data_IF_773161232587
#
_entry.id   IF_773161232587
#
_cell.length_a   1.000
_cell.length_b   1.000
_cell.length_c   1.000
_cell.angle_alpha   90.00
_cell.angle_beta   90.00
_cell.angle_gamma   90.00
#
_symmetry.space_group_name_H-M   'P 1'
#
loop_
_entity.id
_entity.type
_entity.pdbx_description
1 polymer ?
#
# COMPACT_ATOMS: atom_id res chain seq x y z
N UNK A 1 21.35 -60.80 52.13
CA UNK A 1 20.07 -61.21 51.20
C UNK A 1 20.12 -59.28 51.39
N UNK A 2 20.65 -58.51 50.39
CA UNK A 2 20.22 -57.54 50.40
C UNK A 2 19.58 -56.79 48.93
N UNK A 3 18.30 -56.53 49.47
CA UNK A 3 17.59 -55.69 48.28
C UNK A 3 17.74 -54.34 48.21
N UNK A 4 18.51 -53.52 47.25
CA UNK A 4 18.69 -52.31 46.69
C UNK A 4 17.79 -51.98 46.08
N UNK A 5 16.63 -50.83 46.76
CA UNK A 5 15.84 -50.42 46.01
C UNK A 5 15.98 -49.42 44.75
N UNK A 6 16.17 -49.14 43.90
CA UNK A 6 16.07 -48.38 42.84
C UNK A 6 14.93 -47.54 42.46
N UNK A 7 14.80 -45.93 43.17
CA UNK A 7 14.08 -45.17 42.80
C UNK A 7 14.35 -44.68 41.70
N UNK A 8 13.39 -44.36 40.47
CA UNK A 8 14.39 -44.29 39.12
C UNK A 8 13.25 -42.80 38.94
N UNK A 9 13.59 -41.61 39.26
CA UNK A 9 13.16 -40.23 39.31
C UNK A 9 13.11 -39.59 38.20
N UNK A 10 11.41 -39.76 37.64
CA UNK A 10 10.99 -39.21 36.47
C UNK A 10 10.87 -37.85 36.34
N UNK A 11 12.05 -37.11 35.18
CA UNK A 11 12.17 -35.88 34.73
C UNK A 11 12.08 -35.62 34.19
N UNK A 12 10.41 -34.85 34.51
CA UNK A 12 8.93 -34.19 33.57
C UNK A 12 9.27 -32.89 33.19
N UNK A 13 10.46 -32.41 31.47
CA UNK A 13 10.86 -31.50 31.50
C UNK A 13 9.30 -31.06 30.93
N UNK A 14 8.98 -29.94 31.48
CA UNK A 14 8.31 -29.36 30.70
C UNK A 14 8.52 -28.28 29.79
N UNK A 15 8.51 -28.91 28.51
CA UNK A 15 9.04 -27.44 28.09
C UNK A 15 7.88 -26.63 27.51
N UNK A 16 8.38 -25.41 28.28
CA UNK A 16 7.30 -24.68 28.31
C UNK A 16 7.83 -23.96 26.82
N UNK A 17 6.74 -23.83 25.91
CA UNK A 17 6.67 -23.22 24.67
C UNK A 17 6.46 -21.86 24.76
N UNK A 18 7.71 -21.26 24.66
CA UNK A 18 8.21 -20.11 23.94
C UNK A 18 7.04 -19.09 23.92
N UNK A 19 5.81 -18.78 23.57
CA UNK A 19 5.03 -18.57 22.57
C UNK A 19 5.45 -16.96 22.31
N UNK A 20 5.98 -16.65 21.08
CA UNK A 20 6.39 -15.71 20.53
C UNK A 20 5.59 -14.61 20.67
N UNK A 21 6.47 -13.26 21.70
CA UNK A 21 5.47 -12.18 21.94
C UNK A 21 5.30 -11.23 20.34
N UNK A 22 3.65 -11.75 20.35
CA UNK A 22 3.23 -10.86 19.37
C UNK A 22 3.44 -9.67 19.03
N UNK A 23 3.58 -9.22 17.50
CA UNK A 23 4.65 -7.52 17.44
C UNK A 23 3.98 -6.43 17.94
N UNK A 24 2.28 -6.50 18.58
CA UNK A 24 1.54 -5.57 19.35
C UNK A 24 2.20 -5.36 20.41
N UNK A 25 2.83 -6.73 21.17
CA UNK A 25 3.16 -6.70 22.80
C UNK A 25 4.16 -6.25 22.67
N UNK A 26 5.39 -6.08 21.67
CA UNK A 26 6.19 -5.77 21.42
C UNK A 26 6.52 -4.40 21.19
N UNK A 27 5.30 -3.78 20.66
CA UNK A 27 4.99 -2.37 20.05
C UNK A 27 5.00 -1.40 21.05
N UNK A 28 3.57 -2.49 22.21
CA UNK A 28 3.44 -1.73 23.47
C UNK A 28 4.37 -1.54 24.46
N UNK A 29 5.80 -2.46 24.57
CA UNK A 29 6.50 -2.54 25.61
C UNK A 29 7.64 -1.49 25.26
N UNK A 30 7.77 -1.36 24.01
CA UNK A 30 8.97 -0.35 23.28
C UNK A 30 8.45 0.84 23.39
N UNK A 31 7.14 1.17 23.61
CA UNK A 31 5.96 2.63 23.25
C UNK A 31 6.05 3.33 21.71
N UNK A 32 6.86 2.84 21.05
CA UNK A 32 7.12 3.18 19.94
C UNK A 32 6.28 1.91 18.68
N UNK A 33 5.23 2.55 17.69
CA UNK A 33 4.76 1.59 16.31
C UNK A 33 5.80 2.33 15.27
N UNK A 34 6.60 1.45 14.45
CA UNK A 34 7.79 1.64 13.66
C UNK A 34 6.89 1.09 12.18
N UNK A 35 6.96 1.99 11.28
CA UNK A 35 5.81 2.22 10.10
C UNK A 35 6.79 2.03 8.43
N UNK A 36 6.92 1.26 7.93
CA UNK A 36 7.22 1.02 6.96
C UNK A 36 6.43 1.69 5.44
N UNK A 37 7.42 2.96 5.10
CA UNK A 37 6.62 3.86 4.25
C UNK A 37 7.57 3.85 3.29
N UNK A 38 6.97 4.62 1.93
CA UNK A 38 7.96 5.16 0.43
C UNK A 38 7.28 6.41 0.77
N UNK A 39 7.74 7.33 0.43
CA UNK A 39 7.30 8.87 0.81
C UNK A 39 7.84 9.61 -0.54
N UNK A 40 8.61 9.03 -1.17
CA UNK A 40 9.10 9.53 -2.73
C UNK A 40 8.48 10.18 -3.93
N UNK A 41 7.46 10.94 -3.50
CA UNK A 41 6.28 11.45 -4.38
C UNK A 41 5.00 10.71 -4.65
N UNK A 42 4.05 10.03 -3.68
CA UNK A 42 3.08 9.68 -4.19
C UNK A 42 1.87 10.72 -3.67
N UNK A 43 2.25 11.92 -3.61
CA UNK A 43 1.54 13.08 -3.87
C UNK A 43 0.46 13.16 -2.27
N UNK A 44 -0.33 13.07 -2.27
CA UNK A 44 -1.22 13.53 -1.20
C UNK A 44 -1.45 12.13 -0.39
N UNK A 45 -1.11 10.87 -0.97
CA UNK A 45 -1.17 9.76 -0.07
C UNK A 45 0.36 9.34 1.24
N UNK A 46 1.22 9.92 0.62
CA UNK A 46 2.95 10.31 0.99
C UNK A 46 3.56 11.02 0.60
N UNK A 47 4.37 12.07 0.81
CA UNK A 47 5.18 12.98 0.27
C UNK A 47 6.58 13.55 1.75
N UNK A 48 7.20 13.58 1.26
CA UNK A 48 8.47 15.07 2.68
C UNK A 48 8.83 15.77 1.82
N UNK A 49 8.18 16.46 3.12
CA UNK A 49 8.48 18.04 2.92
C UNK A 49 9.68 18.15 2.96
N UNK A 50 10.49 19.68 2.53
CA UNK A 50 11.58 20.03 2.69
C UNK A 50 11.78 19.93 4.07
N UNK A 51 12.79 19.34 4.37
CA UNK A 51 13.45 19.36 6.30
C UNK A 51 12.69 17.72 6.61
N UNK A 52 12.07 16.84 5.81
CA UNK A 52 12.54 15.31 6.01
C UNK A 52 10.68 15.18 6.83
N UNK A 53 10.02 15.90 6.92
CA UNK A 53 8.98 15.67 7.59
C UNK A 53 7.81 14.72 6.29
N UNK A 54 7.55 13.58 6.98
CA UNK A 54 6.42 13.11 6.27
C UNK A 54 5.43 13.94 6.57
N UNK A 55 4.06 13.51 5.44
CA UNK A 55 2.75 13.98 5.54
C UNK A 55 2.46 13.50 4.26
N UNK A 56 0.78 13.48 4.97
CA UNK A 56 -0.22 12.86 3.62
C UNK A 56 -1.06 12.32 4.30
N UNK A 57 -2.01 11.51 3.64
CA UNK A 57 -3.59 11.11 4.32
C UNK A 57 -2.68 9.59 4.97
N UNK A 58 -1.67 9.00 4.19
CA UNK A 58 -1.31 7.53 5.21
C UNK A 58 -0.46 8.23 6.43
N UNK A 59 0.27 9.24 6.48
CA UNK A 59 0.77 9.70 7.52
C UNK A 59 -0.05 10.44 8.61
N UNK A 60 -1.13 10.72 8.36
CA UNK A 60 -1.99 11.58 9.56
C UNK A 60 -3.00 10.20 10.05
N UNK A 61 -3.13 8.74 9.23
CA UNK A 61 -3.41 7.52 9.37
C UNK A 61 -2.50 6.87 10.78
N UNK A 62 -1.31 6.91 9.90
CA UNK A 62 -0.22 6.53 10.97
C UNK A 62 -0.21 7.00 12.28
N UNK A 63 -0.44 8.12 12.51
CA UNK A 63 -0.16 8.90 13.28
C UNK A 63 -1.72 9.07 14.55
N UNK A 64 -2.87 8.55 13.75
CA UNK A 64 -4.12 8.18 14.33
C UNK A 64 -3.36 6.49 15.08
N UNK A 65 -3.22 5.79 14.66
CA UNK A 65 -2.87 3.99 14.89
C UNK A 65 -2.22 4.51 15.82
N UNK A 66 -1.29 5.14 15.92
CA UNK A 66 -0.31 5.51 16.74
C UNK A 66 -0.43 5.91 18.25
N UNK A 67 -1.56 6.70 17.89
CA UNK A 67 -2.13 7.62 18.96
C UNK A 67 -3.24 6.37 19.62
N UNK A 68 -3.65 6.42 18.88
CA UNK A 68 -4.99 4.76 19.52
C UNK A 68 -4.37 3.76 20.05
N UNK A 69 -3.48 3.38 20.04
CA UNK A 69 -2.17 2.10 20.66
C UNK A 69 -1.83 2.39 21.99
N UNK A 70 -1.53 3.94 22.00
CA UNK A 70 -0.85 4.58 23.08
C UNK A 70 0.76 4.95 22.91
N UNK A 71 0.79 4.82 22.28
CA UNK A 71 2.57 4.49 21.56
C UNK A 71 3.46 5.64 20.65
N UNK A 72 4.55 6.15 20.46
CA UNK A 72 5.11 6.86 19.74
C UNK A 72 5.32 6.58 18.09
N UNK A 73 5.36 6.99 17.10
CA UNK A 73 5.25 7.00 15.88
C UNK A 73 6.81 6.77 15.49
N UNK A 74 7.05 6.21 14.40
CA UNK A 74 8.28 6.55 13.56
C UNK A 74 8.15 5.99 12.03
N UNK A 75 8.44 6.60 10.99
CA UNK A 75 7.89 6.16 9.54
C UNK A 75 9.44 6.13 9.46
N UNK A 76 9.41 4.86 8.93
CA UNK A 76 10.61 4.31 8.30
C UNK A 76 10.64 4.29 6.63
N UNK A 77 11.61 5.68 5.83
CA UNK A 77 11.50 5.28 4.81
C UNK A 77 12.53 4.20 3.96
N UNK A 78 11.63 3.70 3.26
CA UNK A 78 12.73 2.30 2.21
C UNK A 78 11.65 2.51 0.95
N UNK A 79 12.68 2.19 0.01
CA UNK A 79 12.17 2.18 -1.61
C UNK A 79 11.25 1.06 -1.76
N UNK A 80 10.14 1.59 -2.75
CA UNK A 80 9.08 0.25 -2.99
C UNK A 80 9.49 -1.28 -3.42
N UNK A 81 10.18 -1.79 -4.45
CA UNK A 81 10.69 -2.83 -4.42
C UNK A 81 11.13 -3.56 -3.10
N UNK A 82 11.83 -2.70 -1.81
CA UNK A 82 12.16 -3.51 -0.82
C UNK A 82 11.76 -3.40 0.43
N UNK A 83 10.07 -3.22 0.14
CA UNK A 83 9.47 -2.28 1.66
C UNK A 83 9.03 -3.79 1.86
N UNK A 84 8.30 -5.08 1.38
CA UNK A 84 7.58 -6.51 2.13
C UNK A 84 9.11 -7.08 2.67
N UNK A 85 10.23 -6.98 1.77
CA UNK A 85 11.23 -8.09 2.36
C UNK A 85 11.77 -6.96 3.64
N UNK A 86 11.17 -5.92 3.44
CA UNK A 86 12.09 -5.19 4.71
C UNK A 86 10.83 -5.46 5.91
N UNK A 87 9.86 -5.32 5.49
CA UNK A 87 8.54 -5.77 6.84
C UNK A 87 8.96 -7.34 7.24
N UNK A 88 8.74 -8.20 6.83
CA UNK A 88 9.20 -9.61 6.39
C UNK A 88 10.30 -9.71 7.64
N UNK A 89 11.47 -8.90 7.37
CA UNK A 89 13.05 -9.11 8.01
C UNK A 89 13.18 -8.14 9.62
N UNK A 90 11.39 -7.86 9.99
CA UNK A 90 11.29 -6.78 10.97
C UNK A 90 11.67 -5.83 11.17
N UNK A 91 12.10 -5.01 10.05
CA UNK A 91 12.74 -3.67 10.63
C UNK A 91 11.64 -2.10 11.13
N UNK A 92 10.26 -2.91 10.68
CA UNK A 92 9.57 -2.48 10.71
C UNK A 92 8.64 -3.39 11.20
N UNK A 93 7.46 -2.57 12.04
CA UNK A 93 6.10 -3.90 12.81
C UNK A 93 4.62 -3.66 11.32
N UNK A 94 4.90 -3.00 10.56
CA UNK A 94 3.34 -2.61 9.28
C UNK A 94 3.97 -2.12 8.61
N UNK A 95 3.23 -1.60 7.11
CA UNK A 95 3.62 -1.03 5.72
C UNK A 95 1.89 -0.65 5.88
N UNK A 96 2.27 1.00 5.86
CA UNK A 96 0.64 1.69 5.46
C UNK A 96 1.49 2.88 4.72
N UNK A 97 1.42 2.60 3.38
CA UNK A 97 1.93 3.62 2.32
C UNK A 97 1.23 3.12 1.04
N UNK A 98 -0.28 3.88 0.99
CA UNK A 98 -1.44 3.16 -0.20
C UNK A 98 -0.72 1.81 -0.98
N UNK A 99 -0.35 1.09 -0.26
CA UNK A 99 -0.36 -0.79 -0.55
C UNK A 99 -1.60 -1.20 -0.86
N UNK A 100 -1.63 -1.65 -2.42
CA UNK A 100 -2.93 -2.26 -2.70
C UNK A 100 -2.52 -3.47 -2.42
N UNK A 101 -3.92 -4.27 -1.34
CA UNK A 101 -4.52 -5.49 -1.27
C UNK A 101 -4.18 -6.27 -2.37
N UNK A 102 -3.41 -7.02 -3.16
CA UNK A 102 -3.63 -8.12 -4.20
C UNK A 102 -3.39 -9.76 -3.41
N UNK A 103 -3.72 -10.37 -4.21
CA UNK A 103 -3.46 -11.86 -3.80
C UNK A 103 -2.02 -12.13 -3.70
N UNK A 104 -1.38 -11.88 -5.05
CA UNK A 104 0.24 -12.26 -4.59
C UNK A 104 0.73 -11.80 -3.68
N UNK A 105 0.45 -10.73 -3.13
CA UNK A 105 1.27 -9.91 -1.77
C UNK A 105 0.44 -10.77 -0.67
N UNK A 106 -0.85 -11.15 -0.54
CA UNK A 106 -1.64 -11.89 0.55
C UNK A 106 -1.30 -13.43 0.66
N UNK A 107 -0.18 -13.78 -0.47
CA UNK A 107 0.57 -14.91 -0.19
C UNK A 107 1.80 -14.70 1.15
N UNK A 108 2.36 -13.60 1.02
CA UNK A 108 3.25 -13.36 1.93
C UNK A 108 3.44 -12.18 3.21
N UNK A 109 2.02 -11.75 3.33
CA UNK A 109 1.82 -10.65 4.11
C UNK A 109 0.10 -10.98 3.99
N UNK A 110 -0.65 -10.60 5.66
CA UNK A 110 -1.68 -9.83 5.72
C UNK A 110 -2.23 -8.47 5.57
N UNK A 111 -3.02 -8.24 5.11
CA UNK A 111 -3.99 -7.09 4.88
C UNK A 111 -4.91 -6.55 5.89
N UNK A 112 -5.18 -5.43 6.30
CA UNK A 112 -6.41 -4.60 7.01
C UNK A 112 -7.80 -4.87 6.55
N UNK A 113 -8.53 -4.38 7.18
CA UNK A 113 -9.42 -3.95 6.36
C UNK A 113 -9.35 -2.78 5.52
N UNK A 114 -9.80 -2.29 4.28
CA UNK A 114 -9.68 -1.72 3.54
C UNK A 114 -9.73 0.45 3.65
N UNK A 115 -9.11 0.93 3.74
CA UNK A 115 -8.71 2.03 4.54
C UNK A 115 -8.30 3.05 3.15
N UNK A 116 -8.50 2.78 1.81
CA UNK A 116 -8.81 3.48 0.41
C UNK A 116 -9.04 3.12 -0.66
N UNK A 117 -9.39 3.69 -1.21
CA UNK A 117 -10.07 3.16 -3.06
C UNK A 117 -8.27 3.14 -3.56
N UNK A 118 -7.89 2.06 -4.47
CA UNK A 118 -6.69 1.88 -5.36
C UNK A 118 -7.27 1.58 -6.36
N UNK A 119 -8.16 1.50 -6.76
CA UNK A 119 -8.44 1.21 -8.73
C UNK A 119 -7.56 2.17 -9.54
N UNK A 120 -6.80 1.32 -10.42
CA UNK A 120 -6.14 1.85 -11.23
C UNK A 120 -6.42 2.77 -12.30
N UNK A 121 -5.97 4.21 -12.89
CA UNK A 121 -5.91 4.72 -13.81
C UNK A 121 -5.03 4.89 -14.81
N UNK A 122 -5.33 5.08 -16.10
CA UNK A 122 -4.27 6.19 -16.78
C UNK A 122 -4.34 7.76 -16.71
N UNK A 123 -3.39 8.00 -16.69
CA UNK A 123 -3.15 9.64 -17.00
C UNK A 123 -2.56 10.12 -17.92
N UNK A 124 -3.07 10.99 -18.45
CA UNK A 124 -2.04 11.96 -19.60
C UNK A 124 -2.57 13.13 -19.90
N UNK A 125 -1.08 13.76 -20.48
CA UNK A 125 -1.52 15.45 -20.63
C UNK A 125 -2.95 15.73 -21.18
N UNK A 126 -3.35 16.81 -20.50
CA UNK A 126 -4.60 17.33 -20.47
C UNK A 126 -5.04 17.52 -22.24
N UNK A 127 -3.85 18.11 -22.78
CA UNK A 127 -3.71 18.37 -24.43
C UNK A 127 -3.93 17.33 -25.39
N UNK A 128 -3.36 15.66 -24.53
CA UNK A 128 -3.31 14.95 -25.21
C UNK A 128 -4.77 14.62 -25.92
N UNK A 129 -4.96 14.97 -27.09
CA UNK A 129 -7.21 14.80 -27.83
C UNK A 129 -6.70 13.45 -28.17
N UNK A 130 -5.51 12.37 -28.49
CA UNK A 130 -5.46 11.06 -29.57
C UNK A 130 -6.19 10.01 -28.15
N UNK A 131 -5.88 10.07 -26.76
CA UNK A 131 -6.29 8.75 -25.89
C UNK A 131 -7.58 9.87 -24.89
N UNK A 132 -8.26 8.74 -24.89
CA UNK A 132 -9.65 9.48 -24.26
C UNK A 132 -10.48 8.03 -23.72
N UNK A 133 -9.91 7.12 -23.97
CA UNK A 133 -10.80 5.94 -23.94
C UNK A 133 -9.61 4.36 -23.45
N UNK A 134 -9.51 3.32 -22.63
CA UNK A 134 -8.44 2.74 -22.22
C UNK A 134 -8.11 2.17 -23.62
N UNK A 135 -8.90 1.49 -24.88
CA UNK A 135 -8.67 1.08 -25.98
C UNK A 135 -7.35 1.72 -26.85
N UNK A 136 -7.58 3.56 -26.79
CA UNK A 136 -7.07 4.32 -27.01
C UNK A 136 -5.48 3.99 -26.53
N UNK A 137 -4.95 3.37 -25.44
CA UNK A 137 -3.69 3.13 -25.18
C UNK A 137 -3.25 1.63 -26.15
N UNK A 138 -3.95 1.34 -27.12
CA UNK A 138 -2.94 0.94 -27.85
C UNK A 138 -1.87 1.16 -28.81
N UNK A 139 -0.71 0.31 -28.45
CA UNK A 139 0.47 0.95 -29.51
C UNK A 139 1.08 2.71 -28.51
N UNK A 140 0.41 2.56 -27.27
CA UNK A 140 1.35 3.47 -26.47
C UNK A 140 2.17 2.80 -25.67
N UNK A 141 3.37 4.57 -25.59
CA UNK A 141 3.90 3.96 -24.36
C UNK A 141 3.50 4.28 -22.68
N UNK A 142 3.11 3.49 -21.85
CA UNK A 142 2.50 3.31 -20.37
C UNK A 142 4.04 3.34 -19.44
N UNK A 143 4.11 4.10 -18.75
CA UNK A 143 4.81 4.51 -17.70
C UNK A 143 4.53 3.81 -16.37
N UNK A 144 5.28 3.40 -15.47
CA UNK A 144 5.06 2.49 -14.46
C UNK A 144 5.85 2.48 -13.43
N UNK A 145 5.58 2.62 -11.81
CA UNK A 145 6.61 2.25 -10.52
C UNK A 145 6.92 0.99 -10.41
N UNK A 146 8.10 0.68 -10.57
CA UNK A 146 9.09 -0.45 -10.55
C UNK A 146 8.34 -1.25 -9.10
N UNK A 147 8.42 -2.72 -8.99
CA UNK A 147 7.98 -3.20 -7.98
C UNK A 147 6.06 -3.02 -7.53
N UNK A 148 5.59 -2.24 -8.37
CA UNK A 148 3.90 -2.06 -8.09
C UNK A 148 3.34 -3.25 -8.78
N UNK A 149 2.01 -3.30 -8.62
CA UNK A 149 1.51 -4.44 -8.93
C UNK A 149 0.72 -3.72 -10.61
N UNK A 150 0.99 -2.68 -10.71
CA UNK A 150 0.45 -1.96 -11.80
C UNK A 150 1.37 -2.41 -12.77
N UNK A 151 2.75 -2.54 -12.42
CA UNK A 151 3.70 -3.31 -13.57
C UNK A 151 2.68 -4.42 -14.39
N UNK A 152 2.20 -5.54 -13.45
CA UNK A 152 1.57 -7.20 -13.45
C UNK A 152 0.24 -6.37 -14.61
N UNK A 153 -0.38 -5.55 -13.37
CA UNK A 153 -1.82 -4.95 -13.94
C UNK A 153 -1.36 -4.28 -15.68
N UNK A 154 -0.37 -4.06 -16.27
CA UNK A 154 0.08 -2.88 -17.58
C UNK A 154 0.16 -3.91 -18.43
N UNK A 155 0.90 -5.11 -17.90
CA UNK A 155 1.09 -6.32 -19.22
C UNK A 155 -0.22 -7.19 -19.27
N UNK A 156 -1.10 -7.32 -18.37
CA UNK A 156 -2.33 -8.39 -18.65
C UNK A 156 -2.87 -7.33 -19.66
N UNK A 157 -3.36 -5.86 -19.30
CA UNK A 157 -4.01 -4.56 -20.18
C UNK A 157 -3.43 -5.17 -21.31
N UNK A 158 -2.14 -5.08 -21.95
CA UNK A 158 -1.81 -5.10 -23.34
C UNK A 158 -1.92 -6.42 -23.78
N UNK A 159 -2.18 -7.46 -23.21
CA UNK A 159 -2.97 -9.40 -23.54
C UNK A 159 -4.15 -8.33 -23.61
N UNK A 160 -5.12 -8.11 -22.82
CA UNK A 160 -6.34 -7.66 -23.00
C UNK A 160 -6.50 -6.98 -24.67
N UNK A 161 -5.88 -5.84 -24.79
CA UNK A 161 -5.82 -5.48 -26.14
C UNK A 161 -5.48 -6.16 -26.93
N UNK A 162 -4.58 -7.01 -27.46
CA UNK A 162 -4.28 -7.81 -28.63
C UNK A 162 -5.34 -8.94 -28.77
N UNK A 163 -5.93 -9.57 -27.65
CA UNK A 163 -7.00 -9.92 -27.87
C UNK A 163 -7.83 -9.31 -28.56
N UNK A 164 -8.28 -8.10 -28.72
CA UNK A 164 -9.02 -7.28 -29.58
C UNK A 164 -8.61 -7.22 -30.55
N UNK A 165 -7.86 -7.63 -31.27
CA UNK A 165 -6.77 -6.80 -32.48
C UNK A 165 -6.37 -5.94 -32.35
N UNK A 166 -5.84 -5.20 -31.29
CA UNK A 166 -5.34 -3.92 -31.16
C UNK A 166 -3.60 -4.46 -30.62
N UNK A 167 -3.00 -2.76 -31.24
CA UNK A 167 -1.27 -3.04 -30.90
C UNK A 167 -1.06 -2.90 -29.44
N UNK A 168 -0.27 -4.13 -29.11
CA UNK A 168 0.24 -3.76 -27.52
C UNK A 168 0.86 -2.59 -27.54
N UNK A 169 0.44 -1.81 -25.95
CA UNK A 169 1.18 -0.87 -25.67
C UNK A 169 2.58 -1.14 -25.15
N UNK A 170 4.00 -0.70 -25.26
CA UNK A 170 5.22 -0.85 -24.80
C UNK A 170 4.91 -0.21 -22.75
N UNK A 171 5.58 -0.93 -22.07
CA UNK A 171 5.28 -0.93 -20.78
C UNK A 171 7.04 0.02 -19.92
N UNK A 172 7.09 1.02 -19.77
CA UNK A 172 8.00 1.16 -19.44
C UNK A 172 8.25 0.90 -17.74
N UNK A 173 9.24 0.88 -16.87
CA UNK A 173 9.24 1.16 -15.53
C UNK A 173 10.53 2.36 -15.18
N UNK A 174 10.06 2.62 -13.96
CA UNK A 174 10.95 3.77 -13.44
C UNK A 174 10.76 3.42 -11.86
N UNK A 175 11.77 4.11 -11.02
CA UNK A 175 12.18 3.57 -9.32
C UNK A 175 11.21 4.41 -8.60
N UNK A 176 10.80 5.77 -9.34
CA UNK A 176 9.81 6.92 -8.36
C UNK A 176 8.64 7.87 -9.46
N UNK A 177 7.82 8.11 -8.68
CA UNK A 177 6.88 8.81 -9.44
C UNK A 177 7.34 10.28 -10.08
N UNK A 178 8.42 10.88 -9.34
CA UNK A 178 8.75 12.11 -10.11
C UNK A 178 9.00 11.61 -11.48
N UNK A 179 10.17 10.71 -11.33
CA UNK A 179 10.48 10.49 -12.80
C UNK A 179 9.66 9.99 -13.80
N UNK A 180 8.67 9.59 -13.22
CA UNK A 180 7.56 8.79 -14.30
C UNK A 180 7.09 10.11 -14.78
N UNK A 181 6.26 11.23 -14.23
CA UNK A 181 6.04 12.52 -14.47
C UNK A 181 6.58 13.52 -15.10
N UNK A 182 8.36 13.45 -15.18
CA UNK A 182 9.04 13.80 -16.12
C UNK A 182 8.71 13.63 -17.44
N UNK A 183 9.17 12.43 -17.20
CA UNK A 183 8.93 11.58 -18.72
C UNK A 183 7.35 11.49 -19.70
N UNK A 184 6.67 11.63 -18.80
CA UNK A 184 5.44 12.26 -19.10
C UNK A 184 5.24 13.91 -19.82
N UNK A 185 5.67 14.37 -19.06
CA UNK A 185 5.78 15.86 -18.97
C UNK A 185 6.46 16.13 -20.45
N UNK A 186 8.05 15.48 -20.90
CA UNK A 186 8.61 15.39 -21.91
C UNK A 186 8.36 14.99 -22.90
N UNK A 187 7.06 13.75 -23.05
CA UNK A 187 6.39 13.34 -23.49
C UNK A 187 7.52 11.57 -24.25
N UNK A 188 8.00 11.43 -23.55
CA UNK A 188 8.55 10.39 -23.97
C UNK A 188 7.65 8.89 -23.33
N UNK A 189 6.70 8.93 -22.81
CA UNK A 189 5.46 8.40 -22.68
C UNK A 189 4.27 9.06 -23.04
N UNK A 190 3.36 7.72 -23.13
CA UNK A 190 2.22 8.47 -23.35
C UNK A 190 1.41 8.89 -22.29
N UNK A 191 0.95 7.99 -21.59
CA UNK A 191 0.46 7.86 -20.13
C UNK A 191 0.91 7.38 -18.90
N UNK A 192 0.50 7.43 -17.83
CA UNK A 192 1.22 6.95 -16.53
C UNK A 192 -0.13 6.17 -16.09
N UNK A 193 0.24 5.35 -15.63
CA UNK A 193 -0.44 4.12 -14.96
C UNK A 193 -0.11 3.85 -13.30
N UNK A 194 -1.30 4.28 -12.73
CA UNK A 194 -1.21 4.65 -10.93
C UNK A 194 -2.71 4.41 -9.96
N UNK A 195 -2.59 4.19 -9.56
CA UNK A 195 -3.92 4.42 -8.42
C UNK A 195 -4.51 5.65 -8.37
N UNK A 196 -5.58 6.06 -8.43
CA UNK A 196 -6.49 6.89 -8.85
C UNK A 196 -6.05 7.92 -7.23
N UNK A 197 -6.10 7.66 -6.26
CA UNK A 197 -6.10 8.44 -5.22
C UNK A 197 -4.48 8.99 -5.35
N UNK A 198 -3.35 8.48 -5.83
CA UNK A 198 -2.24 8.74 -5.73
C UNK A 198 -2.44 10.13 -7.42
N UNK A 199 -2.74 9.56 -8.44
CA UNK A 199 -2.71 11.18 -9.33
C UNK A 199 -3.66 12.27 -9.06
N UNK A 200 -4.78 12.07 -8.49
CA UNK A 200 -5.40 13.12 -6.97
C UNK A 200 -4.44 13.98 -6.58
N UNK A 201 -3.65 13.62 -6.05
CA UNK A 201 -2.74 14.42 -5.08
C UNK A 201 -1.90 14.86 -6.57
N UNK A 202 -1.48 14.61 -7.45
CA UNK A 202 -1.11 15.39 -8.65
C UNK A 202 -2.01 16.23 -9.40
N UNK A 203 -3.02 16.22 -9.75
CA UNK A 203 -4.16 16.99 -9.99
C UNK A 203 -3.88 18.14 -9.24
N UNK A 204 -4.00 18.14 -8.23
CA UNK A 204 -4.37 18.75 -6.73
C UNK A 204 -3.30 20.35 -7.11
N UNK A 205 -1.71 19.44 -7.06
CA UNK A 205 -0.40 20.41 -7.32
C UNK A 205 -0.65 20.82 -8.40
N UNK A 206 -1.00 20.33 -9.74
CA UNK A 206 -0.55 20.65 -11.42
C UNK A 206 -1.86 20.99 -11.86
N UNK A 207 -2.79 21.78 -10.97
CA UNK A 207 -4.29 21.99 -12.50
C UNK A 207 -4.57 22.05 -13.16
N UNK A 208 -5.32 21.21 -14.25
CA UNK A 208 -5.21 21.49 -15.55
C UNK A 208 -4.35 20.75 -16.04
N UNK A 209 -2.77 20.38 -16.17
CA UNK A 209 -2.01 19.35 -16.80
C UNK A 209 -2.61 18.40 -17.19
N UNK A 210 -3.14 17.54 -16.21
CA UNK A 210 -3.36 16.09 -16.22
C UNK A 210 -4.58 15.96 -17.18
N UNK A 211 -5.29 14.55 -17.26
CA UNK A 211 -6.73 13.79 -17.25
C UNK A 211 -6.47 12.55 -17.04
N UNK A 212 -7.67 12.38 -16.35
CA UNK A 212 -7.59 10.62 -16.43
C UNK A 212 -8.36 9.78 -17.47
N UNK A 213 -7.89 8.74 -17.45
CA UNK A 213 -8.76 7.81 -18.16
C UNK A 213 -9.12 6.60 -17.36
N UNK A 214 -10.58 6.65 -17.20
CA UNK A 214 -11.35 5.44 -16.42
C UNK A 214 -11.31 4.24 -17.03
N UNK A 215 -11.65 3.41 -16.34
CA UNK A 215 -12.29 1.91 -16.67
C UNK A 215 -11.39 0.79 -17.23
N UNK A 216 -9.87 1.08 -16.92
CA UNK A 216 -8.94 -0.10 -16.99
C UNK A 216 -9.31 -1.07 -16.12
N UNK A 217 -9.54 -1.64 -15.35
CA UNK A 217 -10.03 -2.59 -14.48
C UNK A 217 -10.54 -2.52 -13.49
N UNK A 218 -11.06 -3.76 -12.60
CA UNK A 218 -12.17 -3.52 -11.23
C UNK A 218 -11.38 -3.11 -10.05
N UNK A 219 -12.65 -2.75 -9.28
CA UNK A 219 -12.19 -1.49 -7.78
C UNK A 219 -11.24 -2.49 -7.56
N UNK A 220 -10.18 -1.92 -6.51
CA UNK A 220 -9.00 -2.15 -5.70
C UNK A 220 -8.63 -1.52 -4.17
N UNK A 221 -8.33 -2.18 -3.33
CA UNK A 221 -8.57 -1.00 -2.51
C UNK A 221 -7.16 -1.29 -1.36
N UNK A 222 -6.78 -0.02 -1.21
CA UNK A 222 -5.39 0.02 -0.06
C UNK A 222 -5.58 -0.71 0.96
N UNK A 223 -4.69 -1.68 1.75
CA UNK A 223 -4.92 -2.46 3.19
C UNK A 223 -3.43 -1.98 3.96
N UNK A 224 -3.52 -1.95 5.09
CA UNK A 224 -2.11 -2.08 5.89
C UNK A 224 -1.63 -2.94 6.01
N UNK A 225 -0.03 -3.28 5.42
CA UNK A 225 0.58 -4.81 5.43
C UNK A 225 0.86 -5.09 6.85
N UNK A 226 1.02 -6.57 7.10
CA UNK A 226 1.01 -7.11 8.35
C UNK A 226 1.77 -8.69 8.03
N UNK A 227 2.60 -8.98 9.21
CA UNK A 227 3.26 -10.26 8.48
C UNK A 227 2.22 -11.24 8.96
N UNK A 228 2.40 -12.55 8.76
CA UNK A 228 0.97 -13.47 8.80
C UNK A 228 1.33 -13.97 10.67
N UNK A 229 2.33 -13.75 11.16
CA UNK A 229 2.57 -14.19 12.13
C UNK A 229 2.22 -13.30 13.45
N UNK A 230 1.65 -12.17 12.79
CA UNK A 230 0.99 -11.20 13.62
C UNK A 230 -0.40 -10.46 14.01
N UNK A 231 -1.20 -11.90 14.37
CA UNK A 231 -2.30 -11.80 14.28
C UNK A 231 -3.38 -10.80 15.17
N UNK A 232 -2.48 -10.44 16.51
CA UNK A 232 -3.37 -9.53 17.15
C UNK A 232 -2.98 -8.46 16.67
N UNK A 233 -1.27 -7.58 16.68
CA UNK A 233 -1.33 -6.39 15.44
C UNK A 233 -2.51 -6.10 14.74
N UNK A 234 -2.83 -7.12 13.67
CA UNK A 234 -3.90 -7.45 12.69
C UNK A 234 -5.27 -6.56 13.06
N UNK A 235 -5.37 -7.18 14.23
CA UNK A 235 -6.93 -7.18 14.89
C UNK A 235 -6.92 -6.04 15.38
N UNK A 236 -5.80 -5.26 16.14
CA UNK A 236 -5.80 -3.86 17.09
C UNK A 236 -6.11 -2.87 15.77
N UNK A 237 -5.32 -3.57 14.25
CA UNK A 237 -5.36 -2.40 13.13
C UNK A 237 -6.96 -2.18 12.98
N UNK A 238 -7.23 -3.50 12.19
CA UNK A 238 -8.38 -3.59 11.85
C UNK A 238 -10.07 -2.66 12.91
N UNK A 239 -9.40 -3.13 13.92
CA UNK A 239 -10.07 -2.53 15.11
C UNK A 239 -10.34 -0.61 15.34
N UNK A 240 -9.35 -0.56 14.68
CA UNK A 240 -8.49 1.04 14.76
C UNK A 240 -9.45 1.86 13.59
N UNK A 241 -9.20 0.91 12.26
CA UNK A 241 -9.55 1.85 11.08
C UNK A 241 -10.91 1.24 11.03
N UNK A 242 -11.83 0.63 11.53
CA UNK A 242 -13.19 0.53 11.63
C UNK A 242 -13.71 1.20 12.62
N UNK A 243 -13.39 1.89 13.21
CA UNK A 243 -13.64 3.01 14.31
C UNK A 243 -13.52 4.64 13.74
N UNK A 244 -12.60 4.31 12.73
CA UNK A 244 -11.95 5.53 12.06
C UNK A 244 -13.40 5.55 10.61
N UNK A 245 -13.87 4.65 10.44
CA UNK A 245 -14.61 4.64 9.10
C UNK A 245 -16.21 4.73 9.90
N UNK A 246 -16.44 4.56 11.10
CA UNK A 246 -17.93 4.47 11.34
C UNK A 246 -18.06 5.78 12.30
N UNK A 247 -17.04 6.86 12.63
CA UNK A 247 -16.79 7.95 13.54
C UNK A 247 -17.06 8.88 12.36
N UNK A 248 -16.12 8.36 10.54
CA UNK A 248 -16.15 9.63 10.11
C UNK A 248 -14.72 10.08 10.01
N UNK A 249 -13.91 9.60 11.01
CA UNK A 249 -12.31 10.28 10.82
C UNK A 249 -11.73 9.97 10.01
N UNK A 250 -11.88 8.72 9.24
CA UNK A 250 -11.34 7.87 7.61
C UNK A 250 -11.87 8.93 6.46
N UNK A 251 -12.83 9.78 6.65
CA UNK A 251 -13.47 10.51 5.58
C UNK A 251 -12.94 12.16 5.35
N UNK A 252 -12.91 12.56 7.06
CA UNK A 252 -12.36 13.67 7.20
C UNK A 252 -10.73 13.62 6.65
N UNK A 253 -9.99 12.30 7.36
CA UNK A 253 -8.60 12.56 6.31
C UNK A 253 -8.38 12.24 4.84
N UNK A 254 -9.18 11.48 4.44
CA UNK A 254 -9.65 11.72 2.95
C UNK A 254 -10.11 12.77 2.05
N UNK A 255 -11.03 13.71 2.90
CA UNK A 255 -11.25 15.15 2.43
C UNK A 255 -10.19 16.04 2.72
N UNK A 256 -9.38 16.33 3.42
CA UNK A 256 -8.46 17.02 3.69
C UNK A 256 -7.35 16.60 2.94
N UNK A 257 -7.09 15.24 2.34
CA UNK A 257 -5.32 15.25 1.58
C UNK A 257 -6.27 14.79 0.15
N UNK A 258 -6.91 14.01 -0.45
CA UNK A 258 -8.01 13.84 -1.19
C UNK A 258 -8.70 15.02 -2.43
N UNK A 259 -9.28 15.67 -1.13
CA UNK A 259 -10.93 17.02 -1.36
C UNK A 259 -12.00 16.08 -1.37
N UNK A 260 -11.71 14.56 -1.07
CA UNK A 260 -13.74 13.87 -0.99
C UNK A 260 -13.19 12.47 -0.77
N UNK A 261 -14.13 12.45 0.15
CA UNK A 261 -13.81 10.61 0.48
C UNK A 261 -13.45 9.65 -0.29
N UNK A 262 -12.66 8.50 -1.13
CA UNK A 262 -12.82 7.67 -1.87
C UNK A 262 -13.89 7.02 -1.97
N UNK A 263 -15.11 7.19 -1.24
CA UNK A 263 -16.94 6.38 -1.82
C UNK A 263 -16.62 5.34 -0.46
N UNK A 264 -17.73 4.18 -0.44
CA UNK A 264 -17.56 3.45 0.23
C UNK A 264 -16.68 2.27 0.03
N UNK A 265 -16.40 1.92 0.98
CA UNK A 265 -15.33 0.98 1.53
C UNK A 265 -15.66 -0.25 2.31
N UNK A 266 -15.55 -1.69 1.23
CA UNK A 266 -15.80 -2.96 1.88
C UNK A 266 -15.39 -3.13 3.49
N UNK A 267 -15.70 -4.24 4.28
CA UNK A 267 -15.41 -4.39 5.28
C UNK A 267 -13.99 -5.10 5.23
N UNK A 268 -14.20 -6.03 4.19
CA UNK A 268 -12.93 -7.13 3.46
C UNK A 268 -12.72 -6.53 2.74
N UNK A 269 -11.03 -7.01 1.84
CA UNK A 269 -11.09 -7.06 0.86
C UNK A 269 -11.41 -8.56 0.11
N UNK A 270 -11.96 -8.76 -0.91
CA UNK A 270 -11.92 -10.11 -1.36
C UNK A 270 -10.51 -9.83 -1.91
N UNK A 271 -9.98 -11.35 -2.33
CA UNK A 271 -9.32 -11.56 -3.25
C UNK A 271 -9.44 -12.16 -4.50
N UNK A 272 -9.32 -10.87 -5.76
CA UNK A 272 -9.50 -10.48 -7.02
C UNK A 272 -8.33 -11.51 -7.78
#
# INVERSE_FOLDING_TARGET
MNTRNLLMGLIVCLGTAMASADTLDEVKQRGVLMVGVEAGGTGAILSAEPGGKIIGQDADLNALIAKKLGVKLEMIETPWPGIIPALLSKRFDMIMSGMTATKARSERVNFSTPYGDASLVAAALAGNAAIKTPDDLAGKTIGVLLGTNTVDFAKGFATRLTAKNLPAPTVKTYDDFPSVFVELSNKNIDVVMLPRPIMGGYMVQKPGTFKIIDGLGDKSYFGVAIRKEDPALLAAINKILMEAKADGTLAAVQKKWLGAPTGPLPDSWSQQ
#
